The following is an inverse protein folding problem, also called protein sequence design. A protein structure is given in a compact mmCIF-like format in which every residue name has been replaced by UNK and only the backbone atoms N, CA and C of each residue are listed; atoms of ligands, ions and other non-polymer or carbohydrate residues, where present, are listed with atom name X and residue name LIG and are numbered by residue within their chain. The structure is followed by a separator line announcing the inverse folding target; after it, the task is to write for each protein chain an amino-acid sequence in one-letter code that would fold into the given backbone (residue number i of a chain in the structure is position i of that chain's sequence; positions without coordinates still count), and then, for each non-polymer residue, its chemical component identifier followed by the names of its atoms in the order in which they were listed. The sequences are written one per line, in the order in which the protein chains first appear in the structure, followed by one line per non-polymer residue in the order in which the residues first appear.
data_IF_686584921638
#
_entry.id   IF_686584921638
#
_cell.length_a   1.000
_cell.length_b   1.000
_cell.length_c   1.000
_cell.angle_alpha   90.00
_cell.angle_beta   90.00
_cell.angle_gamma   90.00
#
_symmetry.space_group_name_H-M   'P 1'
#
loop_
_entity.id
_entity.type
_entity.pdbx_description
1 polymer ?
#
# COMPACT_ATOMS: atom_id res chain seq x y z
N UNK A 1 32.69 -3.84 -1.53
CA UNK A 1 31.40 -3.35 -2.96
C UNK A 1 30.14 -2.39 -2.53
N UNK A 2 30.09 -1.51 -3.12
CA UNK A 2 29.45 -0.22 -2.36
C UNK A 2 27.58 -0.98 -3.10
N UNK A 3 27.07 -1.20 -2.32
CA UNK A 3 25.71 -1.97 -2.03
C UNK A 3 24.83 -0.68 -2.63
N UNK A 4 24.81 -0.55 -3.39
CA UNK A 4 23.64 0.93 -4.17
C UNK A 4 22.89 0.86 -3.10
N UNK A 5 22.45 1.84 -2.35
CA UNK A 5 21.08 1.86 -1.66
C UNK A 5 19.84 2.50 -2.84
N UNK A 6 19.07 1.53 -2.60
CA UNK A 6 18.11 1.57 -3.57
C UNK A 6 17.44 3.46 -3.27
N UNK A 7 16.48 4.34 -3.69
CA UNK A 7 15.87 5.73 -3.73
C UNK A 7 14.46 4.83 -3.39
N UNK A 8 14.07 4.96 -2.05
CA UNK A 8 12.99 4.48 -1.35
C UNK A 8 11.57 5.15 -2.31
N UNK A 9 12.22 6.20 -3.06
CA UNK A 9 10.68 6.71 -3.88
C UNK A 9 11.13 5.75 -5.17
N UNK A 10 12.14 5.05 -5.54
CA UNK A 10 12.08 4.28 -6.67
C UNK A 10 11.54 2.65 -6.49
N UNK A 11 11.59 2.62 -4.83
CA UNK A 11 11.17 1.05 -4.40
C UNK A 11 10.12 1.03 -4.11
N UNK A 12 9.15 2.34 -3.66
CA UNK A 12 8.06 2.64 -3.20
C UNK A 12 7.24 2.25 -5.32
N UNK A 13 7.90 3.10 -6.17
CA UNK A 13 7.10 3.14 -7.68
C UNK A 13 7.03 1.21 -7.84
N UNK A 14 8.43 0.39 -7.30
CA UNK A 14 8.65 -0.97 -8.40
C UNK A 14 7.57 -1.51 -7.51
N UNK A 15 7.51 -1.27 -6.46
CA UNK A 15 6.26 -2.54 -5.13
C UNK A 15 4.65 -2.12 -5.81
N UNK A 16 4.65 -0.45 -5.88
CA UNK A 16 3.32 -0.50 -6.87
C UNK A 16 3.17 -1.27 -7.72
N UNK A 17 3.98 -0.95 -8.95
CA UNK A 17 4.29 -1.87 -10.67
C UNK A 17 3.72 -3.51 -9.97
N UNK A 18 4.85 -3.85 -9.16
CA UNK A 18 4.35 -5.33 -8.84
C UNK A 18 3.17 -6.07 -8.41
N UNK A 19 2.57 -4.83 -7.19
CA UNK A 19 1.28 -5.11 -6.52
C UNK A 19 0.44 -5.14 -7.36
N UNK A 20 0.31 -4.04 -8.87
CA UNK A 20 -0.69 -3.64 -9.55
C UNK A 20 -0.47 -5.22 -10.55
N UNK A 21 1.13 -5.39 -10.84
CA UNK A 21 1.05 -6.70 -12.18
C UNK A 21 0.49 -7.96 -11.35
N UNK A 22 0.70 -8.44 -10.08
CA UNK A 22 0.49 -9.45 -9.48
C UNK A 22 -0.83 -10.05 -9.21
N UNK A 23 -1.64 -8.95 -8.68
CA UNK A 23 -3.05 -8.79 -8.95
C UNK A 23 -3.84 -8.68 -10.27
N UNK A 24 -3.55 -8.40 -11.63
CA UNK A 24 -3.57 -8.98 -12.41
C UNK A 24 -4.01 -9.61 -13.39
N UNK A 25 -2.26 -10.13 -12.66
CA UNK A 25 -2.12 -11.38 -13.13
C UNK A 25 -2.65 -12.85 -12.71
N UNK A 26 -3.29 -12.26 -11.12
CA UNK A 26 -4.06 -13.49 -10.56
C UNK A 26 -5.80 -13.94 -11.53
N UNK A 27 -5.85 -12.45 -11.56
CA UNK A 27 -7.24 -12.34 -12.34
C UNK A 27 -7.09 -13.28 -13.71
N UNK A 28 -5.91 -13.24 -14.49
CA UNK A 28 -5.81 -14.04 -15.72
C UNK A 28 -6.05 -15.82 -15.62
N UNK A 29 -5.45 -16.06 -14.67
CA UNK A 29 -5.00 -17.74 -14.08
C UNK A 29 -5.81 -18.13 -13.60
N UNK A 30 -6.73 -17.51 -12.50
CA UNK A 30 -7.35 -17.56 -11.23
C UNK A 30 -9.22 -17.48 -11.62
N UNK A 31 -9.86 -17.89 -10.70
CA UNK A 31 -11.10 -17.39 -10.69
C UNK A 31 -11.31 -16.55 -9.32
N UNK A 32 -10.36 -15.36 -9.47
CA UNK A 32 -10.77 -14.15 -8.80
C UNK A 32 -12.25 -13.98 -8.55
N UNK A 33 -12.40 -13.33 -7.06
CA UNK A 33 -13.45 -12.36 -6.71
C UNK A 33 -13.38 -11.30 -7.32
N UNK A 34 -12.75 -10.67 -7.90
CA UNK A 34 -12.05 -9.37 -8.00
C UNK A 34 -12.29 -9.16 -9.43
N UNK A 35 -12.05 -7.90 -9.66
CA UNK A 35 -12.54 -6.95 -11.11
C UNK A 35 -10.87 -6.24 -11.10
N UNK A 36 -10.33 -6.23 -12.36
CA UNK A 36 -9.58 -4.86 -12.73
C UNK A 36 -9.52 -4.08 -12.38
N UNK A 37 -11.23 -3.50 -12.31
CA UNK A 37 -11.73 -2.45 -11.84
C UNK A 37 -11.56 -2.12 -10.11
N UNK A 38 -11.18 -3.18 -9.54
CA UNK A 38 -11.21 -3.05 -8.30
C UNK A 38 -9.96 -3.32 -8.00
N UNK A 39 -8.48 -3.47 -8.71
CA UNK A 39 -6.95 -3.56 -8.78
C UNK A 39 -7.04 -2.32 -8.99
N UNK A 40 -7.41 -1.64 -9.89
CA UNK A 40 -7.20 0.27 -10.20
C UNK A 40 -7.78 0.92 -9.02
N UNK A 41 -8.79 0.50 -8.35
CA UNK A 41 -9.13 1.01 -7.27
C UNK A 41 -8.39 1.22 -6.10
N UNK A 42 -7.93 0.08 -5.91
CA UNK A 42 -6.75 -0.33 -4.84
C UNK A 42 -5.37 0.81 -5.15
N UNK A 43 -5.35 0.39 -5.80
CA UNK A 43 -3.81 1.23 -7.13
C UNK A 43 -4.10 2.76 -6.23
N UNK A 44 -5.37 3.13 -7.15
CA UNK A 44 -5.76 4.86 -6.82
C UNK A 44 -5.54 5.21 -5.07
N UNK A 45 -6.17 4.25 -4.21
CA UNK A 45 -6.28 4.63 -3.31
C UNK A 45 -4.88 5.04 -2.76
N UNK A 46 -4.32 4.14 -2.86
CA UNK A 46 -2.49 4.04 -2.27
C UNK A 46 -1.91 5.15 -3.20
N UNK A 47 -2.37 5.68 -4.08
CA UNK A 47 -1.14 6.80 -5.35
C UNK A 47 -2.03 8.66 -4.49
N UNK A 48 -3.11 8.10 -4.28
CA UNK A 48 -3.94 9.19 -3.05
C UNK A 48 -3.38 10.08 -2.29
N UNK A 49 -3.02 8.38 -1.17
CA UNK A 49 -2.47 8.47 0.01
C UNK A 49 -0.64 8.62 -0.05
N UNK A 50 0.13 8.70 -0.91
CA UNK A 50 1.39 8.99 -1.21
C UNK A 50 1.24 10.45 -1.68
N UNK A 51 0.94 11.01 -2.61
CA UNK A 51 0.42 12.10 -2.60
C UNK A 51 0.14 13.10 -1.65
N UNK A 52 -0.81 12.46 -0.65
CA UNK A 52 -1.35 13.54 0.59
C UNK A 52 -0.24 13.76 1.50
N UNK A 53 0.72 12.39 1.58
CA UNK A 53 1.77 12.37 2.76
C UNK A 53 2.94 12.35 2.38
N UNK A 54 3.10 12.80 1.06
CA UNK A 54 4.27 13.69 0.65
C UNK A 54 4.46 15.24 1.07
N UNK A 55 2.94 15.99 1.30
CA UNK A 55 2.38 17.16 1.28
C UNK A 55 2.35 16.98 2.63
N UNK A 56 2.08 16.15 3.69
CA UNK A 56 1.69 16.30 5.26
C UNK A 56 2.85 17.37 5.75
N UNK A 57 2.27 18.03 6.68
CA UNK A 57 3.40 19.06 7.52
C UNK A 57 3.58 18.58 8.57
N UNK A 58 3.13 17.12 8.94
CA UNK A 58 3.64 16.78 10.46
C UNK A 58 3.13 14.81 10.87
N UNK A 59 4.11 14.33 11.39
CA UNK A 59 3.52 13.11 12.04
C UNK A 59 2.18 12.38 12.38
N UNK A 60 1.57 13.64 12.98
CA UNK A 60 0.42 13.67 13.39
C UNK A 60 -0.45 13.51 12.34
N UNK A 61 -0.96 14.65 10.99
CA UNK A 61 -1.37 14.75 10.04
C UNK A 61 -1.27 13.10 8.87
N UNK A 62 0.31 12.75 9.00
CA UNK A 62 0.54 11.52 8.49
C UNK A 62 0.25 10.63 8.96
N UNK A 63 0.09 10.21 10.37
CA UNK A 63 -0.51 8.87 10.41
C UNK A 63 -2.12 9.11 10.82
N UNK A 64 -2.83 9.48 10.33
CA UNK A 64 -4.12 10.23 10.11
C UNK A 64 -4.45 10.10 8.51
N UNK A 65 -3.96 9.97 7.90
CA UNK A 65 -3.82 9.42 6.19
C UNK A 65 -3.29 7.88 6.30
N UNK A 66 -2.26 7.92 7.23
CA UNK A 66 -2.25 6.26 6.90
C UNK A 66 -3.37 5.29 7.49
N UNK A 67 -4.25 6.11 8.62
CA UNK A 67 -5.10 5.33 9.51
C UNK A 67 -6.70 5.02 8.22
N UNK A 68 -6.74 6.52 6.99
CA UNK A 68 -7.75 6.77 6.40
C UNK A 68 -7.66 5.70 5.33
N UNK A 69 -6.13 5.63 4.72
CA UNK A 69 -5.95 4.48 4.25
C UNK A 69 -6.05 2.87 4.06
N UNK A 70 -6.03 2.80 5.43
CA UNK A 70 -5.77 1.35 5.63
C UNK A 70 -7.44 1.03 5.73
N UNK A 71 -8.54 2.05 6.23
CA UNK A 71 -9.74 2.01 7.04
C UNK A 71 -10.18 2.06 5.22
N UNK A 72 -10.05 2.68 3.75
CA UNK A 72 -10.42 2.46 2.63
C UNK A 72 -10.26 1.46 1.92
N UNK A 73 -9.38 0.53 2.12
CA UNK A 73 -8.60 -1.11 1.75
C UNK A 73 -9.11 -2.26 2.60
N UNK A 74 -9.41 -1.96 4.07
CA UNK A 74 -10.36 -2.47 4.41
C UNK A 74 -11.56 -2.92 3.96
N UNK A 75 -12.30 -2.09 3.65
CA UNK A 75 -13.87 -1.61 2.94
C UNK A 75 -13.89 -1.77 1.49
N UNK A 76 -12.91 -1.90 0.49
CA UNK A 76 -12.57 -2.39 -0.69
C UNK A 76 -12.47 -3.57 -0.44
N UNK A 77 -11.84 -4.46 0.09
CA UNK A 77 -11.26 -5.55 0.59
C UNK A 77 -12.83 -6.38 0.95
N UNK A 78 -13.87 -5.92 1.86
CA UNK A 78 -14.71 -6.32 1.92
C UNK A 78 -15.52 -6.29 1.28
N UNK A 79 -15.73 -5.73 -0.02
CA UNK A 79 -16.44 -5.43 -1.19
C UNK A 79 -16.19 -6.27 -2.46
N UNK A 80 -14.75 -7.25 -1.71
CA UNK A 80 -14.05 -8.21 -2.67
C UNK A 80 -14.36 -9.37 -2.28
N UNK A 81 -15.09 -9.90 -1.05
CA UNK A 81 -15.42 -11.15 -0.58
C UNK A 81 -14.16 -11.19 0.44
N UNK A 82 -13.11 -10.10 0.64
CA UNK A 82 -11.81 -10.44 1.61
C UNK A 82 -10.90 -11.08 0.69
N UNK A 83 -11.05 -11.06 -0.83
CA UNK A 83 -9.79 -11.74 -1.86
C UNK A 83 -9.26 -11.09 -2.32
N UNK A 84 -9.32 -9.08 -2.43
CA UNK A 84 -8.41 -8.63 -3.24
C UNK A 84 -7.11 -8.46 -2.36
N UNK A 85 -7.22 -8.14 -1.06
CA UNK A 85 -6.09 -7.93 -0.04
C UNK A 85 -5.35 -9.17 0.67
N UNK A 86 -5.01 -10.22 -0.03
CA UNK A 86 -4.68 -11.26 1.05
C UNK A 86 -3.12 -11.19 1.43
N UNK A 87 -2.37 -12.48 1.82
CA UNK A 87 -1.28 -11.89 3.08
C UNK A 87 -0.45 -11.64 1.78
N UNK A 88 0.05 -11.84 0.68
CA UNK A 88 1.57 -11.14 -0.12
C UNK A 88 1.01 -9.38 -0.91
N UNK A 89 -0.26 -9.25 -0.69
CA UNK A 89 -0.32 -7.35 -1.24
C UNK A 89 -0.31 -6.77 -0.03
N UNK A 90 -0.49 -7.63 0.62
CA UNK A 90 -0.80 -6.71 2.22
C UNK A 90 0.85 -6.53 2.69
N UNK A 91 1.54 -7.57 2.58
CA UNK A 91 3.41 -6.95 2.78
C UNK A 91 3.64 -6.35 2.17
N UNK A 92 3.15 -6.26 0.75
CA UNK A 92 3.47 -5.20 -0.26
C UNK A 92 2.98 -3.67 0.01
N UNK A 93 1.50 -3.66 0.24
CA UNK A 93 0.83 -2.37 0.83
C UNK A 93 1.34 -2.38 1.73
N UNK A 94 2.10 -2.30 3.07
CA UNK A 94 2.52 -2.47 4.44
C UNK A 94 4.41 -1.68 3.63
N UNK A 95 4.45 -2.25 3.12
CA UNK A 95 5.81 -1.96 2.68
C UNK A 95 5.73 -0.32 2.23
N UNK A 96 4.95 -0.33 0.87
CA UNK A 96 5.12 1.20 0.89
C UNK A 96 4.80 2.01 1.39
N UNK A 97 3.98 1.91 2.32
CA UNK A 97 2.74 3.01 3.33
C UNK A 97 4.22 3.02 4.54
N UNK A 98 5.04 2.44 4.70
CA UNK A 98 6.09 2.19 6.13
C UNK A 98 7.09 3.00 5.10
N UNK A 99 7.66 2.88 3.75
CA UNK A 99 8.53 3.44 3.30
C UNK A 99 8.07 5.03 3.14
N UNK A 100 6.82 5.57 2.61
CA UNK A 100 6.24 6.77 2.36
C UNK A 100 6.25 7.57 3.99
N UNK A 101 5.88 7.38 4.78
CA UNK A 101 6.28 7.51 6.11
C UNK A 101 7.24 7.61 6.33
N UNK A 102 8.35 6.90 6.39
CA UNK A 102 9.61 6.75 6.30
C UNK A 102 10.28 8.08 5.79
N UNK A 103 10.11 8.19 4.47
CA UNK A 103 10.66 9.29 3.74
C UNK A 103 10.27 10.97 4.43
N UNK A 104 9.05 10.86 4.88
CA UNK A 104 8.61 12.11 5.58
C UNK A 104 8.95 12.37 7.07
N UNK A 105 9.75 11.24 7.37
CA UNK A 105 10.41 10.88 9.47
C UNK A 105 9.72 10.82 9.88
N UNK A 106 8.89 10.00 9.85
CA UNK A 106 7.31 10.10 10.50
C UNK A 106 7.29 7.85 11.22
N UNK A 107 8.23 7.54 11.12
CA UNK A 107 8.69 6.39 11.53
C UNK A 107 10.17 6.08 10.78
N UNK A 108 10.39 4.68 11.62
CA UNK A 108 11.86 4.19 10.94
C UNK A 108 11.77 3.22 10.49
N UNK A 109 12.07 2.88 9.22
CA UNK A 109 12.21 1.38 8.28
C UNK A 109 11.36 0.57 8.59
N UNK A 110 11.71 0.38 9.76
CA UNK A 110 11.53 -1.02 10.86
C UNK A 110 9.74 -1.34 11.32
N UNK A 111 9.84 0.51 11.71
CA UNK A 111 8.18 0.39 12.41
C UNK A 111 6.86 -0.05 11.70
N UNK A 112 6.42 -1.09 11.47
CA UNK A 112 4.90 -1.31 10.98
C UNK A 112 3.76 -0.26 11.57
N UNK A 113 3.60 0.89 11.41
CA UNK A 113 2.47 1.80 11.38
C UNK A 113 1.24 1.59 11.00
N UNK A 114 0.88 -0.44 10.47
CA UNK A 114 -0.02 -0.04 9.66
C UNK A 114 -0.78 -1.39 10.55
N UNK A 115 0.00 -1.88 11.72
CA UNK A 115 -0.54 -3.41 12.54
C UNK A 115 -1.83 -3.41 13.00
N UNK A 116 -2.33 -2.29 13.87
CA UNK A 116 -3.06 -2.32 14.53
C UNK A 116 -4.27 -2.15 14.03
N UNK A 117 -4.49 -1.58 13.22
CA UNK A 117 -5.42 -0.87 12.30
C UNK A 117 -5.95 -1.91 11.03
N UNK A 118 -5.17 -2.69 10.92
CA UNK A 118 -5.22 -3.75 9.37
C UNK A 118 -6.89 -4.66 10.00
N UNK A 119 -7.78 -5.35 9.10
CA UNK A 119 -8.61 -5.90 9.38
C UNK A 119 -8.53 -7.15 8.77
N UNK A 120 -8.31 -6.66 7.37
CA UNK A 120 -8.14 -7.43 6.23
C UNK A 120 -9.30 -8.15 6.12
#
# INVERSE_FOLDING_TARGET
MLTKKLDPNTEIKNNLESLRNGMIEYIKFSSAKYTQKDVEKCIILIENFLDNIAKSENKKKGMELVKTLIIQLNDLNQKCEGTLIETEQREEISTIIILAGHLKGYNSKDEDITYKMRKW
#
